data_IF_815958401318
#
_entry.id   IF_815958401318
#
_cell.length_a   1.000
_cell.length_b   1.000
_cell.length_c   1.000
_cell.angle_alpha   90.00
_cell.angle_beta   90.00
_cell.angle_gamma   90.00
#
_symmetry.space_group_name_H-M   'P 1'
#
loop_
_entity.id
_entity.type
_entity.pdbx_description
1 polymer ?
#
# COMPACT_ATOMS: atom_id res chain seq x y z
N UNK A 1 -11.92 24.67 8.44
CA UNK A 1 -11.91 23.66 9.65
C UNK A 1 -10.14 23.66 9.46
N UNK A 2 -10.02 23.64 10.59
CA UNK A 2 -8.62 23.40 11.28
C UNK A 2 -8.37 21.93 11.81
N UNK A 3 -7.71 21.00 11.06
CA UNK A 3 -7.48 19.67 10.19
C UNK A 3 -6.24 19.17 10.71
N UNK A 4 -6.38 18.36 11.55
CA UNK A 4 -5.24 17.70 11.98
C UNK A 4 -4.92 16.08 11.19
N UNK A 5 -3.73 15.79 10.98
CA UNK A 5 -3.74 14.78 9.69
C UNK A 5 -2.46 14.08 10.52
N UNK A 6 -2.91 12.97 11.59
CA UNK A 6 -2.16 12.15 11.73
C UNK A 6 -1.37 11.02 11.20
N UNK A 7 0.24 11.20 10.77
CA UNK A 7 0.71 10.42 10.18
C UNK A 7 1.15 10.82 8.77
N UNK A 8 2.80 10.87 8.72
CA UNK A 8 2.93 11.80 7.52
C UNK A 8 3.56 10.59 6.15
N UNK A 9 3.15 9.48 6.24
CA UNK A 9 2.89 8.16 5.24
C UNK A 9 1.96 9.13 4.06
N UNK A 10 2.24 8.16 2.67
CA UNK A 10 1.79 8.32 1.51
C UNK A 10 0.15 8.40 1.65
N UNK A 11 -0.46 8.00 2.56
CA UNK A 11 -2.01 8.00 2.86
C UNK A 11 -2.34 8.95 3.67
N UNK A 12 -1.81 9.73 4.50
CA UNK A 12 -1.74 10.67 5.22
C UNK A 12 -1.05 11.94 4.53
N UNK A 13 -0.37 12.05 3.75
CA UNK A 13 0.08 12.93 3.43
C UNK A 13 -1.28 13.48 1.74
N UNK A 14 -1.63 12.33 0.87
CA UNK A 14 -2.46 11.83 0.49
C UNK A 14 -3.95 13.05 1.36
N UNK A 15 -4.26 12.50 2.29
CA UNK A 15 -5.14 13.02 2.65
C UNK A 15 -4.79 14.53 3.06
N UNK A 16 -3.59 14.91 3.71
CA UNK A 16 -3.96 16.36 4.17
C UNK A 16 -4.12 17.03 2.82
N UNK A 17 -3.75 16.69 1.28
CA UNK A 17 -3.43 17.31 0.15
C UNK A 17 -4.87 17.40 -0.12
N UNK A 18 -5.60 16.60 -0.10
CA UNK A 18 -7.18 16.77 -0.42
C UNK A 18 -8.20 17.67 0.60
N UNK A 19 -7.89 17.92 1.74
CA UNK A 19 -8.24 18.56 3.03
C UNK A 19 -7.47 20.03 2.23
N UNK A 20 -6.83 20.31 2.20
CA UNK A 20 -5.94 21.74 1.89
C UNK A 20 -6.72 22.14 0.07
N UNK A 21 -6.52 21.26 -0.42
CA UNK A 21 -7.59 21.88 -1.69
C UNK A 21 -8.93 21.98 -1.45
N UNK A 22 -9.30 21.39 -0.79
CA UNK A 22 -10.89 21.91 -0.36
C UNK A 22 -10.90 23.40 0.71
N UNK A 23 -9.76 23.68 1.30
CA UNK A 23 -9.97 25.20 1.30
C UNK A 23 -9.51 24.88 3.10
N UNK A 24 -9.47 24.00 3.95
CA UNK A 24 -8.99 23.33 5.09
C UNK A 24 -7.48 24.17 5.61
N UNK A 25 -7.64 24.21 6.66
CA UNK A 25 -6.08 24.35 6.99
C UNK A 25 -5.60 23.42 7.81
N UNK A 26 -4.56 22.86 6.95
CA UNK A 26 -3.99 21.36 7.71
C UNK A 26 -2.68 21.21 8.22
N UNK A 27 -2.55 20.59 9.37
CA UNK A 27 -1.42 20.18 9.93
C UNK A 27 -1.20 18.68 9.87
N UNK A 28 -0.22 18.44 9.33
CA UNK A 28 -0.04 16.45 9.32
C UNK A 28 1.27 16.83 10.33
N UNK A 29 0.63 15.78 11.65
CA UNK A 29 1.55 15.43 12.62
C UNK A 29 2.26 14.10 12.32
N UNK A 30 3.85 13.97 12.22
CA UNK A 30 4.44 13.13 12.10
C UNK A 30 5.42 12.72 13.41
N UNK A 31 5.50 11.28 13.85
CA UNK A 31 6.01 10.79 15.16
C UNK A 31 7.93 10.87 15.04
N UNK A 32 8.04 11.01 13.56
CA UNK A 32 9.71 10.40 13.00
C UNK A 32 10.10 11.96 12.50
N UNK A 33 11.39 11.86 12.53
CA UNK A 33 11.74 12.81 11.93
C UNK A 33 12.42 13.10 10.49
N UNK A 34 11.25 12.49 10.02
CA UNK A 34 11.11 13.34 8.63
C UNK A 34 9.97 11.85 7.93
N UNK A 35 9.08 12.74 6.59
CA UNK A 35 7.48 12.10 6.23
C UNK A 35 8.12 10.30 5.73
N UNK A 36 7.59 9.81 5.47
CA UNK A 36 7.12 8.40 4.81
C UNK A 36 8.22 7.55 5.38
N UNK A 37 8.72 7.47 6.41
CA UNK A 37 9.87 6.74 7.03
C UNK A 37 9.32 5.40 7.08
N UNK A 38 8.26 4.99 7.11
CA UNK A 38 7.19 3.60 7.76
C UNK A 38 6.63 2.76 6.79
N UNK A 39 5.72 2.39 6.40
CA UNK A 39 5.44 0.99 5.60
C UNK A 39 5.77 2.17 4.35
N UNK A 40 5.65 3.08 3.67
CA UNK A 40 5.44 4.09 2.61
C UNK A 40 7.02 4.06 1.88
N UNK A 41 8.32 3.41 3.18
CA UNK A 41 9.69 3.46 2.35
C UNK A 41 9.98 2.17 1.97
N UNK A 42 8.80 1.26 2.59
CA UNK A 42 9.31 -0.45 2.60
C UNK A 42 8.37 -1.22 1.62
N UNK A 43 8.07 -0.63 0.48
CA UNK A 43 6.85 -1.66 -0.24
C UNK A 43 7.96 -2.28 -1.25
N UNK A 44 6.78 -2.07 -2.18
CA UNK A 44 7.18 -2.90 -4.22
C UNK A 44 7.30 -1.74 -4.77
N UNK A 45 6.77 -0.52 -4.57
CA UNK A 45 6.34 0.41 -5.21
C UNK A 45 5.67 0.63 -6.75
N UNK A 46 4.45 -1.15 -6.49
CA UNK A 46 3.72 -1.15 -7.42
C UNK A 46 2.53 -0.35 -7.77
N UNK A 47 1.96 0.18 -8.67
CA UNK A 47 0.68 0.47 -8.98
C UNK A 47 0.28 -0.53 -9.60
N UNK A 48 -1.24 -0.86 -8.38
CA UNK A 48 -1.81 -2.14 -8.72
C UNK A 48 -2.91 -1.64 -9.73
N UNK A 49 -3.04 -2.53 -10.45
CA UNK A 49 -4.24 -2.79 -11.15
C UNK A 49 -5.48 -3.00 -11.17
N UNK A 50 -5.72 -3.42 -9.94
CA UNK A 50 -7.10 -4.20 -8.91
C UNK A 50 -7.89 -5.45 -9.28
N UNK A 51 -7.13 -6.59 -9.80
CA UNK A 51 -7.15 -7.51 -10.34
C UNK A 51 -8.02 -9.00 -9.27
N UNK A 52 -7.44 -8.41 -7.97
CA UNK A 52 -7.24 -9.61 -6.70
C UNK A 52 -7.99 -9.29 -6.05
N UNK A 53 -8.79 -8.20 -5.86
CA UNK A 53 -9.49 -7.89 -4.74
C UNK A 53 -11.02 -7.94 -5.02
N UNK A 54 -11.56 -8.96 -3.83
CA UNK A 54 -12.86 -9.22 -3.92
C UNK A 54 -13.78 -7.56 -4.60
N UNK A 55 -15.24 -7.65 -5.51
CA UNK A 55 -16.11 -6.81 -5.73
C UNK A 55 -16.41 -6.06 -4.60
N UNK A 56 -16.57 -5.12 -4.92
CA UNK A 56 -17.27 -4.22 -3.74
C UNK A 56 -16.75 -4.13 -2.59
N UNK A 57 -15.47 -4.36 -2.44
CA UNK A 57 -14.27 -4.12 -1.83
C UNK A 57 -13.86 -2.61 -1.72
N UNK A 58 -13.64 -1.66 -0.60
CA UNK A 58 -12.91 -0.83 -0.61
C UNK A 58 -11.42 -0.81 -1.13
N UNK A 59 -10.77 -2.13 -1.38
CA UNK A 59 -9.29 -2.20 -1.73
C UNK A 59 -10.04 -2.24 -3.61
N UNK A 60 -10.79 -3.04 -4.07
CA UNK A 60 -10.94 -3.32 -5.12
C UNK A 60 -11.45 -1.58 -6.30
N UNK A 61 -12.22 -1.11 -5.50
CA UNK A 61 -12.80 0.58 -5.60
C UNK A 61 -11.53 1.52 -5.45
N UNK A 62 -11.04 1.53 -4.72
CA UNK A 62 -9.82 2.50 -4.26
C UNK A 62 -8.09 1.64 -5.25
N UNK A 63 -8.18 0.98 -5.55
CA UNK A 63 -6.94 0.31 -6.70
C UNK A 63 -7.77 1.10 -7.96
N UNK A 64 -8.31 0.67 -8.14
CA UNK A 64 -8.79 1.04 -9.52
C UNK A 64 -8.96 2.23 -10.06
N UNK A 65 -9.84 3.29 -9.27
CA UNK A 65 -9.81 4.47 -9.33
C UNK A 65 -8.12 4.91 -9.00
N UNK A 66 -7.98 4.95 -7.92
CA UNK A 66 -6.63 5.25 -7.02
C UNK A 66 -5.28 5.06 -8.36
N UNK A 67 -5.68 4.10 -8.72
CA UNK A 67 -4.12 3.84 -10.03
C UNK A 67 -4.17 4.84 -11.40
N UNK A 68 -5.75 5.04 -11.55
CA UNK A 68 -6.23 6.62 -12.47
C UNK A 68 -5.55 7.37 -12.21
N UNK A 69 -6.15 7.67 -10.74
CA UNK A 69 -5.40 9.35 -10.01
C UNK A 69 -4.03 9.49 -9.64
N UNK A 70 -3.34 8.20 -9.31
CA UNK A 70 -1.71 7.86 -9.18
C UNK A 70 -1.07 8.23 -10.77
N UNK A 71 -1.71 7.67 -11.63
CA UNK A 71 -1.26 8.06 -12.91
C UNK A 71 -0.93 9.70 -13.48
N UNK A 72 -2.20 10.15 -13.15
CA UNK A 72 -2.70 11.43 -13.92
C UNK A 72 -1.60 12.29 -12.98
N UNK A 73 -1.64 12.50 -11.40
CA UNK A 73 -0.97 13.09 -10.94
C UNK A 73 0.48 13.15 -11.23
N UNK A 74 1.25 12.06 -11.25
CA UNK A 74 2.42 11.44 -11.60
C UNK A 74 2.71 11.96 -12.88
N UNK A 75 1.78 11.92 -14.04
CA UNK A 75 2.05 12.48 -15.40
C UNK A 75 1.82 14.31 -15.29
N UNK A 76 1.08 15.26 -14.39
CA UNK A 76 0.79 16.23 -13.53
C UNK A 76 1.97 16.80 -13.13
N UNK A 77 2.77 16.22 -12.37
CA UNK A 77 3.88 16.45 -11.15
C UNK A 77 5.28 16.08 -11.78
N UNK A 78 5.49 15.41 -12.54
CA UNK A 78 6.78 14.69 -13.18
C UNK A 78 6.74 13.96 -11.97
N UNK A 79 6.30 13.48 -11.20
CA UNK A 79 7.09 12.13 -10.56
C UNK A 79 7.42 10.75 -11.15
N UNK A 80 8.54 10.59 -10.83
CA UNK A 80 8.82 9.34 -11.79
C UNK A 80 8.21 8.39 -11.74
N UNK A 81 7.59 7.77 -12.80
CA UNK A 81 6.77 6.36 -12.58
C UNK A 81 6.60 5.40 -14.18
N UNK A 82 6.52 4.23 -14.35
CA UNK A 82 6.63 3.42 -15.35
C UNK A 82 5.68 2.33 -15.33
N UNK A 83 4.62 2.46 -16.48
CA UNK A 83 3.30 1.47 -16.76
C UNK A 83 3.86 0.17 -17.91
N UNK A 84 4.86 -0.42 -17.16
CA UNK A 84 5.63 -1.50 -17.45
C UNK A 84 5.08 -2.57 -17.87
N UNK A 85 4.01 -2.90 -17.46
CA UNK A 85 2.88 -3.80 -17.43
C UNK A 85 3.21 -4.87 -16.41
N UNK A 86 2.58 -6.20 -16.37
CA UNK A 86 2.67 -6.92 -15.60
C UNK A 86 2.46 -8.50 -16.27
N UNK A 87 2.92 -10.14 -15.99
CA UNK A 87 2.20 -10.63 -16.46
C UNK A 87 2.12 -11.55 -15.52
N UNK A 88 0.55 -12.31 -14.97
CA UNK A 88 0.20 -13.07 -14.15
C UNK A 88 0.21 -14.49 -14.64
N UNK A 89 1.31 -15.36 -14.01
CA UNK A 89 1.67 -16.39 -14.86
C UNK A 89 1.58 -17.73 -14.00
N UNK A 90 0.66 -18.85 -15.01
CA UNK A 90 0.24 -19.95 -14.66
C UNK A 90 1.52 -21.32 -14.77
N UNK A 91 1.85 -22.08 -14.41
CA UNK A 91 2.81 -22.97 -14.48
C UNK A 91 2.13 -24.55 -14.29
N UNK A 92 0.73 -24.69 -14.32
CA UNK A 92 -0.05 -25.70 -14.78
C UNK A 92 -1.13 -25.30 -15.02
N UNK A 93 -1.94 -26.30 -15.59
CA UNK A 93 -3.50 -26.58 -15.48
C UNK A 93 -4.24 -25.83 -14.61
N UNK A 94 -4.09 -26.13 -13.23
CA UNK A 94 -4.94 -25.88 -12.36
C UNK A 94 -4.64 -24.61 -11.90
N UNK A 95 -3.09 -24.11 -12.42
CA UNK A 95 -3.28 -22.11 -11.65
C UNK A 95 -3.86 -21.77 -13.21
N UNK A 96 -3.42 -22.07 -14.59
CA UNK A 96 -4.36 -21.76 -15.54
C UNK A 96 -6.03 -21.21 -15.31
N UNK A 97 -6.76 -22.07 -15.03
CA UNK A 97 -8.28 -22.14 -14.41
C UNK A 97 -8.47 -21.07 -13.53
N UNK A 98 -7.27 -20.72 -12.59
CA UNK A 98 -7.48 -19.06 -11.32
C UNK A 98 -7.02 -17.90 -12.22
N UNK A 99 -6.22 -18.04 -13.13
CA UNK A 99 -5.99 -17.35 -14.01
C UNK A 99 -7.27 -16.51 -14.39
N UNK A 100 -8.23 -17.32 -15.21
CA UNK A 100 -9.36 -16.97 -15.74
C UNK A 100 -9.95 -16.58 -14.71
N UNK A 101 -10.06 -16.91 -13.47
CA UNK A 101 -10.95 -16.44 -12.63
C UNK A 101 -10.77 -14.99 -12.15
N UNK A 102 -9.22 -14.68 -12.08
CA UNK A 102 -8.61 -13.55 -11.97
C UNK A 102 -8.66 -12.51 -12.73
N UNK A 103 -9.21 -12.69 -14.08
CA UNK A 103 -9.44 -11.87 -15.56
C UNK A 103 -10.67 -11.47 -15.35
N UNK A 104 -11.80 -12.46 -15.09
CA UNK A 104 -13.27 -12.24 -14.80
C UNK A 104 -13.34 -11.19 -13.12
N UNK A 105 -12.41 -11.53 -12.42
CA UNK A 105 -12.98 -10.56 -11.04
C UNK A 105 -12.16 -8.98 -12.06
N UNK A 106 -11.12 -8.71 -12.61
CA UNK A 106 -10.15 -7.54 -13.24
C UNK A 106 -11.54 -7.35 -14.10
N UNK A 107 -11.94 -7.86 -14.87
CA UNK A 107 -13.06 -7.39 -15.98
C UNK A 107 -14.36 -6.77 -15.24
N UNK A 108 -14.86 -7.26 -14.15
CA UNK A 108 -15.69 -6.94 -13.07
C UNK A 108 -16.13 -5.61 -12.02
N UNK A 109 -14.46 -5.99 -11.56
CA UNK A 109 -13.51 -4.40 -11.27
C UNK A 109 -14.04 -3.42 -11.73
N UNK A 110 -13.86 -3.13 -13.64
CA UNK A 110 -13.41 -2.42 -14.38
C UNK A 110 -11.79 -2.52 -15.17
N UNK A 111 -11.21 -3.11 -14.07
CA UNK A 111 -9.50 -2.85 -15.03
C UNK A 111 -9.69 -3.26 -16.77
N UNK A 112 -9.51 -2.34 -16.60
CA UNK A 112 -8.83 -2.07 -18.38
C UNK A 112 -7.99 -2.96 -18.92
N UNK A 113 -8.00 -3.45 -20.36
CA UNK A 113 -6.93 -3.87 -21.12
C UNK A 113 -6.20 -5.29 -20.57
N UNK A 114 -7.07 -6.20 -20.24
CA UNK A 114 -6.44 -7.57 -19.24
C UNK A 114 -6.64 -8.54 -20.72
N UNK A 115 -5.22 -9.27 -21.30
CA UNK A 115 -4.80 -10.09 -21.96
C UNK A 115 -4.51 -11.13 -21.72
N UNK A 116 -5.95 -12.36 -21.83
CA UNK A 116 -5.19 -14.23 -21.46
C UNK A 116 -4.29 -14.34 -23.34
N UNK A 117 -3.04 -15.02 -22.49
CA UNK A 117 -1.81 -14.87 -23.47
C UNK A 117 -1.81 -16.71 -23.57
N UNK A 118 -1.50 -17.26 -24.60
CA UNK A 118 -0.63 -18.86 -24.12
C UNK A 118 0.78 -18.09 -24.08
N UNK A 119 1.83 -19.74 -23.82
CA UNK A 119 2.42 -19.76 -23.23
C UNK A 119 3.71 -18.93 -24.48
N UNK A 120 3.55 -19.28 -25.38
CA UNK A 120 4.29 -18.55 -27.00
C UNK A 120 3.89 -17.42 -27.09
N UNK A 121 2.96 -16.73 -26.32
CA UNK A 121 2.52 -15.33 -26.93
C UNK A 121 3.47 -14.69 -25.30
N UNK A 122 3.23 -14.88 -24.31
CA UNK A 122 3.78 -14.87 -23.29
C UNK A 122 5.74 -14.35 -23.26
N UNK A 123 5.71 -15.88 -23.60
CA UNK A 123 7.54 -15.50 -24.30
C UNK A 123 7.95 -14.87 -25.25
N UNK A 124 6.98 -14.28 -26.55
CA UNK A 124 7.43 -12.96 -27.14
C UNK A 124 7.30 -11.97 -26.34
N UNK A 125 7.08 -11.33 -25.03
CA UNK A 125 6.81 -10.80 -24.81
C UNK A 125 7.94 -10.64 -23.69
N UNK A 126 8.52 -11.34 -22.79
CA UNK A 126 9.31 -12.44 -21.69
C UNK A 126 10.25 -13.73 -22.33
N UNK A 127 10.99 -13.52 -22.97
CA UNK A 127 11.88 -14.61 -23.57
C UNK A 127 12.30 -15.53 -22.36
N UNK A 128 12.39 -15.10 -21.29
CA UNK A 128 13.51 -16.07 -20.56
C UNK A 128 12.13 -16.67 -19.29
N UNK A 129 10.57 -16.34 -19.75
CA UNK A 129 9.89 -16.79 -19.09
C UNK A 129 9.47 -18.60 -19.18
N UNK A 130 9.29 -19.05 -18.12
CA UNK A 130 8.55 -20.52 -18.36
C UNK A 130 6.47 -19.90 -17.75
N UNK A 131 5.94 -20.47 -18.53
CA UNK A 131 4.36 -20.57 -18.46
C UNK A 131 3.65 -21.19 -19.39
N UNK A 132 2.81 -21.93 -18.78
CA UNK A 132 1.41 -22.50 -20.01
C UNK A 132 0.27 -21.30 -20.49
N UNK A 133 0.00 -20.49 -19.37
CA UNK A 133 -0.36 -19.16 -19.71
C UNK A 133 -0.38 -17.97 -18.79
N UNK A 134 -0.73 -17.16 -19.42
CA UNK A 134 -0.40 -15.84 -18.53
C UNK A 134 -1.76 -14.23 -18.85
N UNK A 135 -1.92 -14.18 -17.79
CA UNK A 135 -2.89 -12.70 -17.99
C UNK A 135 -2.14 -11.59 -18.29
N UNK A 136 -1.72 -10.67 -19.11
CA UNK A 136 -1.28 -9.35 -19.78
C UNK A 136 -2.31 -8.08 -18.55
N UNK A 137 -1.77 -7.92 -17.88
CA UNK A 137 -2.15 -6.41 -17.37
C UNK A 137 -1.09 -4.89 -17.40
N UNK A 138 -1.28 -4.60 -18.83
CA UNK A 138 -0.78 -3.73 -19.43
C UNK A 138 -0.71 -2.01 -18.33
N UNK A 139 -1.30 -1.97 -18.04
CA UNK A 139 -1.68 -0.25 -16.87
C UNK A 139 -0.81 -0.44 -15.73
N UNK A 140 -0.34 -2.21 -15.32
CA UNK A 140 0.35 -2.44 -13.78
C UNK A 140 1.52 -1.37 -13.96
N UNK A 141 2.19 -0.64 -13.08
CA UNK A 141 3.27 0.03 -13.32
C UNK A 141 4.25 -0.07 -11.73
N UNK A 142 5.25 1.07 -11.87
CA UNK A 142 5.67 1.40 -10.77
C UNK A 142 5.74 2.55 -10.53
N UNK A 143 6.26 3.55 -9.76
CA UNK A 143 6.35 4.71 -9.32
C UNK A 143 7.55 5.16 -8.01
N UNK A 144 8.13 5.91 -7.93
CA UNK A 144 9.15 6.59 -7.12
C UNK A 144 8.10 7.04 -5.99
N UNK A 145 7.86 6.23 -4.95
CA UNK A 145 7.19 6.24 -3.87
C UNK A 145 7.42 7.43 -3.09
N UNK A 146 8.84 7.64 -2.76
CA UNK A 146 9.15 8.95 -1.74
C UNK A 146 9.31 10.60 -3.10
N UNK A 147 9.62 10.87 -4.21
CA UNK A 147 9.25 11.68 -5.12
C UNK A 147 7.67 11.79 -5.33
N UNK A 148 6.97 10.72 -5.19
CA UNK A 148 5.37 10.74 -4.95
C UNK A 148 4.72 11.69 -3.33
N UNK A 149 5.19 11.36 -2.58
CA UNK A 149 5.49 11.68 -1.35
C UNK A 149 5.78 13.06 -1.03
N UNK A 150 6.75 13.89 -1.47
CA UNK A 150 7.26 14.92 -1.57
C UNK A 150 6.52 15.99 -2.29
N UNK A 151 6.18 15.40 -3.89
CA UNK A 151 5.20 16.08 -4.19
C UNK A 151 3.81 16.43 -3.61
N UNK A 152 2.93 15.51 -2.87
CA UNK A 152 2.24 15.38 -2.25
C UNK A 152 2.40 16.85 -1.02
N UNK A 153 3.41 16.38 -0.26
CA UNK A 153 3.78 17.56 0.82
C UNK A 153 3.85 18.69 -0.01
N UNK A 154 4.42 18.83 -1.40
CA UNK A 154 4.13 20.34 -1.93
C UNK A 154 3.32 20.91 -2.11
N UNK A 155 1.91 20.05 -2.88
CA UNK A 155 0.79 20.68 -2.76
C UNK A 155 0.54 21.02 -1.09
N UNK A 156 0.43 20.40 0.01
CA UNK A 156 -0.07 20.84 0.92
C UNK A 156 0.52 22.22 1.49
N UNK A 157 1.72 22.39 1.47
CA UNK A 157 2.38 23.80 1.70
C UNK A 157 2.09 24.75 0.66
N UNK A 158 1.70 24.58 -0.84
CA UNK A 158 1.58 25.56 -1.64
C UNK A 158 0.01 26.00 -1.27
N UNK A 159 -1.23 25.05 -0.65
CA UNK A 159 -2.35 25.46 -0.09
C UNK A 159 -2.01 26.11 1.46
N UNK A 160 -1.09 26.36 2.17
CA UNK A 160 -0.90 26.71 3.25
C UNK A 160 -0.83 25.49 4.36
N UNK A 161 -0.94 24.25 4.11
CA UNK A 161 -0.72 23.25 5.80
C UNK A 161 0.63 23.28 5.60
N UNK A 162 0.46 22.82 6.68
CA UNK A 162 2.49 22.51 7.27
C UNK A 162 2.51 20.63 7.81
N UNK A 163 3.83 20.41 7.78
CA UNK A 163 3.69 18.88 8.13
C UNK A 163 5.00 19.46 9.74
N UNK A 164 4.38 18.86 10.70
CA UNK A 164 5.30 19.07 11.97
C UNK A 164 5.69 17.65 12.40
N UNK A 165 7.30 17.67 12.42
CA UNK A 165 7.92 16.13 12.76
C UNK A 165 8.41 16.19 14.15
N UNK A 166 9.11 15.24 14.22
CA UNK A 166 8.68 14.36 16.08
C UNK A 166 7.97 15.46 16.70
N UNK A 167 6.52 15.16 16.37
CA UNK A 167 5.39 15.50 16.89
C UNK A 167 4.57 13.96 17.32
N UNK A 168 4.57 13.28 17.90
CA UNK A 168 3.96 12.29 18.34
C UNK A 168 2.68 12.55 18.68
N UNK A 169 1.07 12.17 18.17
CA UNK A 169 -0.28 12.18 19.16
C UNK A 169 -0.49 11.38 19.90
N UNK A 170 -0.59 11.71 20.76
CA UNK A 170 -0.43 10.72 21.83
C UNK A 170 -2.00 10.26 22.36
N UNK A 171 -3.09 11.30 22.41
CA UNK A 171 -4.51 11.29 23.04
C UNK A 171 -4.76 12.35 22.60
N UNK A 172 -6.34 11.52 22.45
CA UNK A 172 -7.39 12.81 21.20
C UNK A 172 -8.56 12.93 22.36
N UNK A 173 -8.77 14.25 22.90
CA UNK A 173 -10.00 14.31 23.77
C UNK A 173 -10.59 15.28 22.90
N UNK A 174 -12.29 15.83 23.95
CA UNK A 174 -13.16 16.54 23.12
C UNK A 174 -13.69 17.48 24.03
N UNK A 175 -12.96 19.12 23.96
CA UNK A 175 -13.70 20.03 24.54
C UNK A 175 -14.34 21.00 23.81
N UNK A 176 -15.27 21.25 24.17
CA UNK A 176 -15.72 22.87 23.70
C UNK A 176 -16.36 22.61 22.22
N UNK A 177 -16.55 21.57 22.28
CA UNK A 177 -17.20 20.99 20.59
C UNK A 177 -15.59 20.46 19.48
N UNK A 178 -14.75 20.91 19.90
CA UNK A 178 -13.33 20.19 19.11
C UNK A 178 -13.03 19.00 19.96
N UNK A 179 -11.70 19.04 19.18
CA UNK A 179 -10.77 18.02 18.99
C UNK A 179 -9.81 18.34 19.90
N UNK A 180 -9.14 17.77 20.71
CA UNK A 180 -7.87 18.23 21.88
C UNK A 180 -6.81 17.47 21.84
N UNK A 181 -5.59 17.43 20.78
CA UNK A 181 -4.91 16.79 20.61
C UNK A 181 -3.59 17.14 21.24
N UNK A 182 -3.24 15.92 22.21
CA UNK A 182 -2.33 15.65 23.05
C UNK A 182 -0.80 15.15 22.32
N UNK A 183 -0.08 16.09 22.50
CA UNK A 183 1.24 15.97 21.54
C UNK A 183 2.21 15.43 22.46
N UNK A 184 3.12 14.53 22.02
CA UNK A 184 4.07 14.70 23.23
C UNK A 184 5.50 15.09 22.05
N UNK A 185 6.96 13.92 22.49
CA UNK A 185 7.91 14.75 21.81
C UNK A 185 8.59 16.01 22.79
N UNK A 186 9.77 16.36 22.16
CA UNK A 186 10.39 17.05 22.62
C UNK A 186 9.64 18.56 23.66
N UNK A 187 8.84 19.09 23.24
CA UNK A 187 7.84 20.30 23.66
C UNK A 187 6.43 19.63 23.28
N UNK A 188 6.01 18.79 24.74
CA UNK A 188 4.96 18.04 24.60
C UNK A 188 3.75 19.35 24.85
N UNK A 189 2.56 19.48 24.44
CA UNK A 189 1.33 20.01 24.36
C UNK A 189 0.00 19.87 24.43
N UNK A 190 -0.74 20.65 24.23
CA UNK A 190 -2.07 20.21 23.41
C UNK A 190 -2.82 21.49 22.82
N UNK A 191 -3.36 20.86 21.62
CA UNK A 191 -3.88 21.99 20.57
C UNK A 191 -5.61 21.34 20.16
N UNK A 192 -6.00 22.12 20.31
CA UNK A 192 -7.48 22.28 19.24
C UNK A 192 -7.39 21.81 17.82
N UNK A 193 -8.43 21.20 17.48
CA UNK A 193 -8.74 20.93 15.87
C UNK A 193 -10.35 21.03 15.94
N UNK A 194 -10.90 21.21 14.46
CA UNK A 194 -11.87 21.22 14.82
C UNK A 194 -12.64 19.55 13.92
N UNK A 195 -11.47 18.79 13.62
CA UNK A 195 -11.39 17.68 12.79
C UNK A 195 -10.08 16.95 12.94
N UNK A 196 -9.70 15.86 13.05
CA UNK A 196 -8.94 14.99 12.96
C UNK A 196 -8.86 13.46 11.60
N UNK A 197 -7.73 13.02 11.32
CA UNK A 197 -7.92 11.90 10.83
C UNK A 197 -6.52 11.50 11.30
N UNK A 198 -6.52 9.70 11.69
CA UNK A 198 -5.89 8.89 12.09
C UNK A 198 -5.62 8.21 10.96
N UNK A 199 -4.43 8.30 10.16
CA UNK A 199 -3.90 7.87 9.27
C UNK A 199 -2.35 7.08 9.84
N UNK A 200 -2.02 6.87 11.19
CA UNK A 200 -1.22 6.39 11.70
C UNK A 200 -0.67 5.06 11.81
N UNK A 201 -1.21 4.08 10.66
CA UNK A 201 -0.58 3.06 10.50
C UNK A 201 -1.36 1.97 11.11
N UNK A 202 0.30 1.09 11.59
CA UNK A 202 0.55 0.59 13.10
C UNK A 202 -0.12 1.37 14.16
N UNK A 203 0.34 2.84 14.72
CA UNK A 203 0.01 3.49 15.43
C UNK A 203 -1.44 3.56 15.67
N UNK A 204 -2.59 3.34 14.27
CA UNK A 204 -3.78 3.77 14.45
C UNK A 204 -4.38 3.12 15.57
N UNK A 205 -4.55 1.75 15.40
CA UNK A 205 -5.58 1.21 16.56
C UNK A 205 -5.04 1.73 18.05
N UNK A 206 -3.89 2.44 18.28
CA UNK A 206 -3.38 2.96 19.77
C UNK A 206 -3.80 3.48 19.92
N UNK A 207 -4.18 4.64 18.95
CA UNK A 207 -4.48 6.41 19.02
C UNK A 207 -5.68 6.18 19.51
N UNK A 208 -6.62 5.08 18.41
CA UNK A 208 -8.29 5.03 18.48
C UNK A 208 -8.84 4.71 19.85
N UNK A 209 -7.72 3.72 20.17
CA UNK A 209 -8.16 3.13 21.62
C UNK A 209 -7.64 3.76 22.52
N UNK A 210 -7.47 5.30 22.61
CA UNK A 210 -6.86 6.66 23.12
C UNK A 210 -7.82 7.90 22.74
N UNK A 211 -8.83 7.54 22.17
CA UNK A 211 -9.84 8.75 21.83
C UNK A 211 -10.67 8.57 22.11
N UNK A 212 -11.34 10.00 23.17
CA UNK A 212 -12.65 9.93 23.69
C UNK A 212 -13.47 9.45 23.19
N UNK A 213 -14.56 8.47 23.86
CA UNK A 213 -15.68 8.47 23.34
C UNK A 213 -15.77 7.66 21.95
N UNK A 214 -14.44 7.01 21.54
CA UNK A 214 -14.45 5.74 20.41
C UNK A 214 -15.01 4.67 21.19
N UNK A 215 -15.39 4.09 20.52
CA UNK A 215 -16.15 3.09 21.09
C UNK A 215 -14.86 1.58 21.25
N UNK A 216 -14.69 0.85 22.28
CA UNK A 216 -13.50 -0.09 22.49
C UNK A 216 -13.64 -1.07 21.61
N UNK A 217 -14.71 -1.75 21.52
CA UNK A 217 -15.54 -3.02 20.19
C UNK A 217 -15.00 -2.67 18.67
N UNK A 218 -14.85 -1.57 18.44
CA UNK A 218 -14.58 -0.61 17.39
C UNK A 218 -12.92 -0.64 17.19
N UNK A 219 -11.90 -0.96 18.27
CA UNK A 219 -10.59 -0.78 18.05
C UNK A 219 -10.24 -2.23 17.46
N UNK A 220 -9.98 -2.41 16.83
CA UNK A 220 -8.86 -3.60 15.40
C UNK A 220 -7.93 -3.76 16.65
N UNK A 221 -7.41 -5.37 15.99
CA UNK A 221 -6.32 -6.20 16.78
C UNK A 221 -5.24 -5.90 15.41
N UNK A 222 -4.37 -5.30 15.55
CA UNK A 222 -2.94 -5.09 14.95
C UNK A 222 -2.49 -6.58 15.11
N UNK A 223 -2.13 -6.86 13.67
CA UNK A 223 -1.40 -7.84 13.73
C UNK A 223 -0.21 -7.20 12.67
N UNK A 224 0.99 -8.13 12.40
CA UNK A 224 2.20 -7.76 11.98
C UNK A 224 2.70 -8.65 11.07
N UNK A 225 2.76 -8.39 9.73
CA UNK A 225 3.20 -9.37 8.75
C UNK A 225 4.55 -9.08 7.96
N UNK A 226 5.86 -9.57 8.32
CA UNK A 226 6.60 -9.07 7.20
C UNK A 226 7.06 -10.16 6.16
N UNK A 227 7.46 -8.75 5.11
CA UNK A 227 7.32 -9.46 3.45
C UNK A 227 9.10 -9.06 3.36
N UNK A 228 9.66 -9.94 2.98
CA UNK A 228 11.39 -10.04 2.86
C UNK A 228 11.75 -9.73 1.45
N UNK A 229 12.45 -8.90 1.08
CA UNK A 229 12.80 -9.14 -0.53
C UNK A 229 13.85 -9.14 -0.58
N UNK A 230 14.74 -9.91 -1.75
CA UNK A 230 15.72 -10.65 -2.42
C UNK A 230 16.20 -9.32 -3.76
N UNK A 231 16.66 -9.12 -3.65
CA UNK A 231 17.69 -8.55 -4.81
C UNK A 231 18.29 -9.61 -5.98
N UNK A 232 18.66 -9.13 -7.25
CA UNK A 232 19.19 -10.41 -7.70
C UNK A 232 20.47 -9.52 -8.32
N UNK A 233 21.16 -9.98 -8.80
CA UNK A 233 22.71 -9.82 -9.06
C UNK A 233 22.30 -10.26 -10.85
N UNK A 234 23.15 -9.16 -11.49
CA UNK A 234 23.10 -9.18 -13.24
C UNK A 234 22.19 -8.59 -13.48
N UNK A 235 22.22 -8.56 -15.11
CA UNK A 235 21.02 -7.90 -16.11
C UNK A 235 19.65 -8.36 -15.70
N UNK A 236 18.10 -7.40 -15.88
CA UNK A 236 17.26 -7.71 -15.65
C UNK A 236 16.79 -8.79 -16.51
N UNK A 237 15.87 -10.26 -16.11
CA UNK A 237 15.56 -11.12 -17.16
C UNK A 237 14.32 -10.37 -17.43
N UNK A 238 13.50 -9.85 -17.03
CA UNK A 238 12.45 -9.59 -17.46
C UNK A 238 12.22 -8.34 -17.52
N UNK A 239 11.35 -7.34 -18.65
CA UNK A 239 10.78 -6.02 -18.84
C UNK A 239 9.52 -5.60 -17.88
N UNK A 240 8.74 -6.92 -17.45
CA UNK A 240 7.33 -6.27 -17.05
C UNK A 240 7.50 -7.02 -15.68
N UNK A 241 7.24 -6.68 -14.69
CA UNK A 241 6.49 -8.06 -13.55
C UNK A 241 6.32 -9.01 -13.87
N UNK A 242 6.47 -9.59 -13.22
CA UNK A 242 5.94 -11.22 -13.22
C UNK A 242 5.39 -11.44 -11.57
N UNK A 243 4.17 -12.29 -11.66
CA UNK A 243 3.14 -12.63 -10.50
C UNK A 243 3.06 -14.18 -10.99
N UNK A 244 3.45 -15.10 -10.22
CA UNK A 244 2.62 -16.76 -10.16
C UNK A 244 1.62 -16.57 -9.62
N UNK A 245 0.68 -17.32 -10.36
CA UNK A 245 -0.63 -17.62 -9.83
C UNK A 245 -0.86 -17.59 -8.27
N UNK A 246 -2.14 -17.34 -7.75
CA UNK A 246 -2.36 -17.65 -6.17
C UNK A 246 -2.42 -19.27 -6.59
N UNK A 247 -1.30 -19.54 -5.35
CA UNK A 247 -1.51 -21.38 -5.13
C UNK A 247 -2.59 -21.38 -3.99
N UNK A 248 -3.04 -22.79 -4.11
CA UNK A 248 -3.89 -23.66 -2.54
C UNK A 248 -3.53 -23.97 -1.87
N UNK A 249 -2.57 -24.40 -2.05
CA UNK A 249 -1.47 -25.28 -1.08
C UNK A 249 -0.50 -24.35 -0.18
N UNK A 250 -0.94 -23.05 -0.08
CA UNK A 250 0.07 -22.52 0.66
C UNK A 250 1.57 -22.01 0.16
N UNK A 251 1.94 -22.36 -0.75
CA UNK A 251 2.77 -22.22 -1.25
C UNK A 251 3.29 -20.75 -1.84
N UNK A 252 4.63 -20.20 -1.37
CA UNK A 252 4.85 -18.84 -1.66
C UNK A 252 5.14 -18.24 -3.30
N UNK A 253 4.06 -17.29 -2.96
CA UNK A 253 4.13 -16.65 -4.22
C UNK A 253 4.99 -15.49 -4.84
N UNK A 254 6.64 -15.79 -4.73
CA UNK A 254 7.17 -14.69 -5.25
C UNK A 254 7.27 -14.47 -6.05
N UNK A 255 6.67 -12.77 -6.14
CA UNK A 255 6.77 -11.77 -7.13
C UNK A 255 8.03 -11.28 -7.43
N UNK A 256 8.17 -10.87 -8.70
CA UNK A 256 9.36 -10.44 -9.25
C UNK A 256 8.91 -8.88 -9.94
N UNK A 257 9.62 -7.88 -8.74
CA UNK A 257 9.46 -6.43 -9.64
C UNK A 257 10.49 -5.62 -10.08
N UNK A 258 10.32 -4.85 -10.68
CA UNK A 258 11.32 -4.09 -11.08
C UNK A 258 11.42 -2.72 -10.37
N UNK A 259 12.65 -1.94 -10.24
CA UNK A 259 12.74 -0.47 -9.72
C UNK A 259 12.32 0.48 -10.91
N UNK A 260 12.94 1.46 -11.00
CA UNK A 260 12.45 2.73 -12.17
C UNK A 260 13.67 2.73 -12.96
N UNK A 261 15.20 2.26 -12.40
CA UNK A 261 16.10 1.72 -12.89
C UNK A 261 16.27 0.47 -13.47
N UNK A 262 15.30 -0.85 -13.04
CA UNK A 262 15.31 -2.00 -14.02
C UNK A 262 16.01 -2.83 -12.89
N UNK A 263 16.37 -2.62 -11.51
CA UNK A 263 16.45 -3.34 -10.95
C UNK A 263 15.42 -4.57 -10.25
N UNK A 264 15.71 -5.82 -10.60
CA UNK A 264 15.19 -6.94 -10.06
C UNK A 264 15.03 -7.04 -8.86
N UNK A 265 13.84 -7.34 -8.55
CA UNK A 265 13.52 -7.56 -6.77
C UNK A 265 12.59 -8.33 -6.79
N UNK A 266 12.97 -9.63 -5.59
CA UNK A 266 12.03 -10.99 -5.75
C UNK A 266 11.32 -10.29 -4.03
N UNK A 267 10.28 -10.69 -4.28
CA UNK A 267 9.09 -11.11 -3.11
C UNK A 267 7.96 -10.23 -3.41
N UNK A 268 7.44 -9.42 -2.10
CA UNK A 268 7.47 -10.26 -0.38
C UNK A 268 7.22 -11.65 -0.16
N UNK A 269 7.62 -12.24 0.63
CA UNK A 269 7.11 -13.68 1.31
C UNK A 269 5.73 -13.16 2.30
N UNK A 270 5.32 -13.91 2.96
CA UNK A 270 4.53 -13.54 4.62
C UNK A 270 5.40 -14.32 5.36
N UNK A 271 5.50 -13.51 6.34
CA UNK A 271 6.42 -14.18 7.71
C UNK A 271 5.41 -13.20 8.35
N UNK A 272 4.50 -14.02 9.79
CA UNK A 272 4.02 -13.17 10.50
C UNK A 272 4.60 -13.18 12.13
N UNK A 273 4.83 -12.13 12.74
CA UNK A 273 5.87 -11.31 13.68
C UNK A 273 5.19 -10.93 14.80
N UNK A 274 5.74 -10.68 16.15
CA UNK A 274 5.07 -10.10 17.31
C UNK A 274 5.43 -8.72 17.63
N UNK A 275 6.30 -8.39 16.76
CA UNK A 275 6.95 -7.07 16.91
C UNK A 275 7.85 -6.30 15.51
N UNK A 276 8.13 -4.78 15.87
CA UNK A 276 9.05 -4.87 14.60
C UNK A 276 10.32 -5.12 14.21
N UNK A 277 10.65 -6.02 13.47
CA UNK A 277 11.50 -6.66 13.12
C UNK A 277 11.87 -6.29 11.01
N UNK A 278 13.05 -5.81 10.76
CA UNK A 278 13.31 -5.53 9.86
C UNK A 278 14.25 -5.91 9.10
N UNK A 279 14.84 -6.92 9.98
CA UNK A 279 16.06 -7.63 9.40
C UNK A 279 15.14 -8.86 8.04
N UNK A 280 16.03 -9.14 7.25
CA UNK A 280 16.22 -10.21 6.04
C UNK A 280 16.98 -11.34 6.97
N UNK A 281 16.28 -12.10 6.67
CA UNK A 281 17.03 -13.80 6.94
C UNK A 281 17.90 -14.12 5.98
N UNK A 282 18.77 -14.54 5.23
CA UNK A 282 19.31 -14.91 4.25
C UNK A 282 19.08 -16.43 4.10
N UNK A 283 19.04 -17.18 4.59
CA UNK A 283 18.84 -18.64 4.58
C UNK A 283 17.42 -18.69 4.27
N UNK A 284 16.60 -17.62 4.16
CA UNK A 284 15.33 -17.65 3.18
C UNK A 284 15.68 -17.84 1.88
N UNK A 285 16.78 -17.58 1.12
CA UNK A 285 16.81 -17.29 -0.01
C UNK A 285 16.58 -19.03 -0.66
N UNK A 286 16.95 -19.77 -0.14
CA UNK A 286 16.86 -21.06 -0.55
C UNK A 286 15.14 -21.41 -1.29
N UNK A 287 14.33 -20.97 -0.44
CA UNK A 287 12.55 -21.08 -0.93
C UNK A 287 12.47 -20.46 -1.68
N UNK A 288 12.98 -18.89 -2.07
CA UNK A 288 13.03 -18.28 -3.10
C UNK A 288 13.69 -18.83 -4.36
N UNK A 289 14.48 -19.09 -4.48
CA UNK A 289 15.06 -20.03 -5.44
C UNK A 289 13.84 -20.98 -5.98
N UNK A 290 13.33 -22.01 -5.37
CA UNK A 290 12.78 -22.77 -5.83
C UNK A 290 11.14 -22.61 -6.11
N UNK A 291 10.98 -21.04 -5.97
CA UNK A 291 9.19 -20.20 -6.18
C UNK A 291 9.75 -19.48 -7.68
N UNK A 292 10.62 -19.43 -7.97
CA UNK A 292 11.17 -18.27 -9.04
C UNK A 292 11.49 -19.17 -10.15
N UNK A 293 11.78 -20.21 -10.04
CA UNK A 293 12.67 -21.10 -10.91
C UNK A 293 11.43 -21.64 -11.64
N UNK A 294 10.12 -21.34 -10.74
CA UNK A 294 8.49 -22.21 -11.86
C UNK A 294 8.83 -21.32 -12.71
N UNK A 295 8.78 -19.76 -12.63
CA UNK A 295 8.25 -19.13 -14.05
C UNK A 295 9.68 -18.72 -14.63
N UNK A 296 11.05 -18.84 -14.01
CA UNK A 296 12.30 -18.39 -14.32
C UNK A 296 13.47 -19.44 -14.10
N UNK A 297 13.41 -20.56 -15.16
CA UNK A 297 14.15 -21.64 -14.94
C UNK A 297 15.69 -21.35 -14.60
N UNK A 298 15.89 -20.37 -15.67
CA UNK A 298 17.36 -20.03 -15.95
C UNK A 298 17.83 -18.83 -14.98
N UNK A 299 17.13 -19.03 -13.10
CA UNK A 299 17.86 -17.96 -12.45
C UNK A 299 18.61 -18.69 -11.86
N UNK A 300 19.95 -17.79 -12.03
CA UNK A 300 21.37 -18.26 -11.38
C UNK A 300 21.51 -18.90 -10.17
N UNK A 301 22.45 -19.92 -9.89
CA UNK A 301 22.62 -20.31 -7.97
C UNK A 301 23.59 -19.13 -7.58
N UNK A 302 23.32 -18.61 -6.55
CA UNK A 302 23.51 -17.94 -5.78
C UNK A 302 23.75 -16.07 -6.30
N UNK A 303 22.65 -15.88 -7.35
CA UNK A 303 22.24 -14.61 -7.55
C UNK A 303 21.51 -13.72 -6.72
N UNK A 304 20.77 -14.53 -5.68
CA UNK A 304 20.16 -13.20 -5.11
C UNK A 304 20.52 -13.67 -3.69
N UNK A 305 20.63 -11.96 -3.18
CA UNK A 305 21.26 -11.27 -2.25
C UNK A 305 20.18 -10.79 -1.37
N UNK A 306 19.86 -10.08 0.22
CA UNK A 306 18.99 -9.73 1.08
C UNK A 306 19.14 -8.41 0.86
N UNK A 307 17.82 -8.11 0.66
CA UNK A 307 17.83 -6.55 0.29
C UNK A 307 16.98 -5.63 1.62
N UNK A 308 15.73 -5.93 1.15
CA UNK A 308 15.25 -5.56 2.59
C UNK A 308 13.66 -6.06 3.50
N UNK A 309 13.73 -6.28 4.31
CA UNK A 309 11.88 -5.91 4.48
C UNK A 309 10.91 -5.15 4.91
N UNK A 310 9.65 -4.95 4.55
CA UNK A 310 8.39 -4.40 5.02
C UNK A 310 7.53 -4.89 5.89
N UNK A 311 6.92 -4.22 6.73
CA UNK A 311 5.88 -4.66 7.38
C UNK A 311 4.58 -4.59 7.53
N UNK A 312 3.78 -5.32 6.85
CA UNK A 312 2.08 -4.76 6.43
C UNK A 312 1.04 -4.85 8.53
N UNK A 313 0.81 -3.75 8.25
CA UNK A 313 -0.24 -3.67 9.24
C UNK A 313 -1.71 -4.30 8.73
N UNK A 314 -1.62 -5.44 9.69
CA UNK A 314 -3.06 -6.85 9.08
C UNK A 314 -4.21 -6.22 10.39
N UNK A 315 -5.29 -6.64 9.89
CA UNK A 315 -6.27 -6.38 10.35
C UNK A 315 -6.80 -7.87 11.21
N UNK A 316 -6.39 -8.95 10.34
CA UNK A 316 -6.64 -10.65 10.54
C UNK A 316 -5.35 -10.95 10.50
N UNK A 317 -5.09 -12.39 10.96
CA UNK A 317 -4.02 -13.18 11.03
C UNK A 317 -4.05 -14.60 10.32
N UNK A 318 -3.09 -15.21 10.87
CA UNK A 318 -2.67 -16.52 9.84
C UNK A 318 -4.15 -17.36 9.26
N UNK A 319 -4.46 -17.91 8.59
CA UNK A 319 -5.72 -18.92 8.22
C UNK A 319 -6.95 -18.08 8.26
N UNK A 320 -6.55 -16.76 8.42
CA UNK A 320 -8.13 -15.83 8.26
C UNK A 320 -7.91 -15.25 7.27
N UNK A 321 -9.87 -15.45 6.60
CA UNK A 321 -9.49 -14.12 5.41
C UNK A 321 -9.03 -12.56 5.54
N UNK A 322 -8.65 -12.28 4.54
CA UNK A 322 -7.80 -11.09 4.70
C UNK A 322 -8.82 -9.39 4.56
N UNK A 323 -8.88 -8.95 6.03
CA UNK A 323 -9.95 -7.97 5.74
C UNK A 323 -10.15 -6.61 5.33
N UNK A 324 -10.62 -6.12 4.83
CA UNK A 324 -10.53 -5.18 3.60
C UNK A 324 -10.43 -4.05 4.30
N UNK A 325 -9.79 -2.81 3.53
CA UNK A 325 -9.30 -1.33 4.41
C UNK A 325 -10.83 -1.13 5.37
N UNK A 326 -9.99 -0.01 6.46
CA UNK A 326 -11.60 0.66 7.39
C UNK A 326 -11.12 1.66 7.14
N UNK A 327 -12.18 2.93 6.92
CA UNK A 327 -12.48 3.67 6.85
C UNK A 327 -13.51 3.98 7.53
N UNK A 328 -13.50 4.50 9.02
CA UNK A 328 -14.51 4.79 10.18
C UNK A 328 -14.36 5.95 9.94
N UNK A 329 -15.24 6.60 9.70
CA UNK A 329 -16.15 8.17 10.30
C UNK A 329 -17.29 8.62 11.03
N UNK A 330 -17.42 9.89 11.03
CA UNK A 330 -18.80 9.78 11.91
C UNK A 330 -20.12 9.10 11.94
N UNK A 331 -20.28 9.02 10.20
CA UNK A 331 -21.35 7.45 10.41
C UNK A 331 -21.03 6.55 11.01
N UNK A 332 -20.34 5.99 10.88
CA UNK A 332 -19.57 4.45 11.55
C UNK A 332 -19.81 5.00 13.09
N UNK A 333 -19.03 5.65 13.49
CA UNK A 333 -18.84 5.84 14.91
C UNK A 333 -19.77 6.69 15.72
N UNK A 334 -20.17 8.06 15.14
CA UNK A 334 -21.01 8.81 15.85
C UNK A 334 -20.11 10.46 16.34
N UNK A 335 -19.20 9.92 15.96
CA UNK A 335 -18.32 11.18 16.55
C UNK A 335 -17.98 12.20 15.75
N UNK A 336 -18.45 13.60 15.48
CA UNK A 336 -18.02 14.40 14.45
C UNK A 336 -17.08 14.77 14.23
N UNK A 337 -16.28 15.31 13.16
CA UNK A 337 -15.07 15.41 12.80
C UNK A 337 -13.65 14.62 13.12
N UNK A 338 -14.07 13.15 12.88
CA UNK A 338 -13.23 12.07 13.38
C UNK A 338 -12.91 11.20 12.15
N UNK A 339 -11.93 10.72 11.75
CA UNK A 339 -11.65 9.03 10.74
C UNK A 339 -11.04 8.59 11.26
N UNK A 340 -10.51 7.70 11.21
CA UNK A 340 -10.01 6.54 11.30
C UNK A 340 -9.82 5.29 10.10
N UNK A 341 -8.28 5.59 9.95
CA UNK A 341 -8.14 4.55 8.90
C UNK A 341 -7.05 3.37 9.42
N UNK A 342 -7.93 1.93 9.61
CA UNK A 342 -7.59 1.13 9.79
C UNK A 342 -7.24 -0.02 8.46
N UNK A 343 -5.55 -1.04 8.96
CA UNK A 343 -5.38 -1.83 8.18
C UNK A 343 -4.92 -1.52 6.30
N UNK A 344 -4.73 -0.21 6.18
CA UNK A 344 -4.20 0.20 4.97
C UNK A 344 -3.00 -0.26 4.69
N UNK A 345 -2.76 -1.52 4.04
CA UNK A 345 -1.85 -2.28 3.46
C UNK A 345 -1.66 -2.10 1.95
N UNK A 346 -1.19 -3.39 1.39
CA UNK A 346 -1.28 -3.26 -0.20
C UNK A 346 -3.08 -3.44 -0.85
N UNK A 347 -3.52 -2.45 -1.62
CA UNK A 347 -2.54 -1.83 -2.47
C UNK A 347 -2.70 -0.19 -1.74
N UNK A 348 -2.82 0.20 -1.03
CA UNK A 348 -3.06 1.74 0.19
C UNK A 348 -1.99 2.89 -0.64
N UNK A 349 -0.50 2.27 -1.30
CA UNK A 349 0.13 2.96 -2.47
C UNK A 349 -0.84 3.89 -3.43
N UNK A 350 -1.15 2.78 -3.85
CA UNK A 350 -1.99 3.01 -5.21
C UNK A 350 -3.19 3.73 -5.22
N UNK A 351 -3.89 3.32 -3.88
CA UNK A 351 -4.77 3.55 -3.37
C UNK A 351 -4.94 5.07 -2.71
N UNK A 352 -3.74 5.60 -2.36
CA UNK A 352 -3.64 6.52 -2.06
C UNK A 352 -4.86 8.36 -1.87
N UNK A 353 -4.92 8.27 -3.13
CA UNK A 353 -5.32 9.67 -3.62
C UNK A 353 -6.68 9.46 -3.39
N UNK A 354 -7.57 8.24 -3.59
CA UNK A 354 -8.84 7.69 -4.05
C UNK A 354 -9.18 7.45 -2.29
N UNK A 355 -8.40 7.06 -1.71
CA UNK A 355 -8.53 7.01 -0.26
C UNK A 355 -8.87 8.21 0.25
N UNK A 356 -8.22 9.21 0.11
CA UNK A 356 -8.22 10.80 0.40
C UNK A 356 -9.08 11.50 0.49
N UNK A 357 -9.53 11.38 -1.12
CA UNK A 357 -11.10 11.50 -1.24
C UNK A 357 -12.28 11.25 -0.24
N UNK A 358 -12.41 9.57 -0.98
CA UNK A 358 -13.67 9.54 0.14
C UNK A 358 -13.37 9.57 2.41
N UNK A 359 -12.20 9.82 2.44
CA UNK A 359 -12.39 10.39 4.22
C UNK A 359 -12.49 11.67 3.98
N UNK A 360 -12.20 13.27 3.36
CA UNK A 360 -12.31 14.08 3.32
C UNK A 360 -13.62 14.38 3.22
N UNK A 361 -14.34 13.55 2.23
CA UNK A 361 -15.94 13.26 1.98
C UNK A 361 -16.78 12.71 3.31
N UNK A 362 -15.92 12.03 3.92
CA UNK A 362 -16.68 11.51 5.25
C UNK A 362 -16.38 12.69 6.39
N UNK A 363 -15.49 13.76 6.53
CA UNK A 363 -15.52 15.02 7.22
C UNK A 363 -16.19 15.99 7.02
N UNK A 364 -16.40 16.22 5.49
CA UNK A 364 -17.31 17.20 5.34
C UNK A 364 -19.25 16.64 5.81
N UNK A 365 -19.47 15.63 6.06
CA UNK A 365 -20.94 14.82 5.81
C UNK A 365 -21.44 15.31 6.89
#
# INVERSE_FOLDING_TARGET
MEVLVVGAGVVGLATGRALALRGHAVIVAEAEDAFGTGVSSRSSEVIHAGMYYPGGSERAHHCVEGARQLYNFCASHGVPHRACGKLIVASDDGEAEKIAAIRRQGEANGVPGLELLDGSAARRLEPNLACTVALHSPRTGVVDSHALMLALLGEIEDHGGALALRTPVEDLSRRDGQWQAAFGGAEPGTMAFDAVVNAASFGAPALAARTEGYPAERVPTLRLARGNYFGCTGKPAFSRLIYPAPRIDGGLGIHLTLDLAGRTRFGPDVEWVDGFDYRVDPGRAEAFYGAIRRYWPGLPDGALYPDYAGLRPKLTGPGEAAADFRIDGPAEHGLPGLVHLFGIESPGLTSSLSLAEAVADRLDA
#
